data_IF_825523227338
#
_entry.id   IF_825523227338
#
_cell.length_a   1.000
_cell.length_b   1.000
_cell.length_c   1.000
_cell.angle_alpha   90.00
_cell.angle_beta   90.00
_cell.angle_gamma   90.00
#
_symmetry.space_group_name_H-M   'P 1'
#
loop_
_entity.id
_entity.type
_entity.pdbx_description
1 polymer ?
#
# COMPACT_ATOMS: atom_id res chain seq x y z
N UNK A 1 -0.09 20.22 -4.03
CA UNK A 1 -0.24 20.45 -5.28
C UNK A 1 1.00 20.91 -5.70
N UNK A 2 1.50 20.29 -6.39
CA UNK A 2 3.13 20.48 -6.71
C UNK A 2 2.99 21.95 -8.24
N UNK A 3 3.23 22.83 -8.10
CA UNK A 3 3.01 23.92 -8.89
C UNK A 3 4.32 23.99 -9.80
N UNK A 4 4.54 24.08 -11.19
CA UNK A 4 5.88 24.14 -11.93
C UNK A 4 5.47 25.45 -12.78
N UNK A 5 6.64 25.84 -13.00
CA UNK A 5 6.42 27.48 -13.39
C UNK A 5 6.72 27.32 -14.87
N UNK A 6 6.22 26.32 -15.34
CA UNK A 6 6.25 25.87 -16.78
C UNK A 6 4.94 24.87 -17.41
N UNK A 7 4.97 24.72 -18.62
CA UNK A 7 3.82 23.77 -19.11
C UNK A 7 4.25 21.90 -18.86
N UNK A 8 3.35 21.26 -18.60
CA UNK A 8 3.73 19.93 -18.23
C UNK A 8 2.45 19.32 -18.82
N UNK A 9 2.77 17.92 -19.01
CA UNK A 9 1.27 17.30 -19.96
C UNK A 9 0.38 16.73 -18.69
N UNK A 10 -0.55 17.02 -19.07
CA UNK A 10 -1.80 17.10 -17.97
C UNK A 10 -2.14 15.19 -17.83
N UNK A 11 -1.73 14.59 -18.53
CA UNK A 11 -1.65 13.10 -18.17
C UNK A 11 -0.49 12.32 -17.65
N UNK A 12 -0.91 11.23 -16.73
CA UNK A 12 0.63 10.50 -16.17
C UNK A 12 1.12 9.50 -17.30
N UNK A 13 2.47 9.17 -16.85
CA UNK A 13 3.23 7.85 -17.73
C UNK A 13 2.36 6.76 -16.68
N UNK A 14 1.86 5.74 -18.25
CA UNK A 14 1.16 4.58 -17.45
C UNK A 14 2.92 3.52 -17.05
N UNK A 15 2.95 3.27 -16.57
CA UNK A 15 4.22 2.33 -15.97
C UNK A 15 3.38 0.86 -15.54
N UNK A 16 4.28 -0.50 -16.42
CA UNK A 16 4.21 -1.61 -16.27
C UNK A 16 5.48 -2.24 -15.77
N UNK A 17 4.80 -3.02 -14.72
CA UNK A 17 6.32 -4.26 -14.84
C UNK A 17 5.85 -5.38 -15.56
N UNK A 18 6.95 -6.08 -16.63
CA UNK A 18 7.06 -6.84 -17.92
C UNK A 18 7.77 -8.25 -17.22
N UNK A 19 8.64 -8.24 -16.63
CA UNK A 19 9.04 -9.37 -16.03
C UNK A 19 9.44 -9.24 -15.07
N UNK A 20 10.12 -10.31 -14.09
CA UNK A 20 10.84 -9.99 -12.85
C UNK A 20 12.05 -11.46 -12.72
N UNK A 21 12.85 -11.29 -12.46
CA UNK A 21 14.05 -12.20 -12.46
C UNK A 21 14.93 -11.88 -11.18
N UNK A 22 15.22 -13.04 -10.59
CA UNK A 22 16.21 -12.96 -9.21
C UNK A 22 17.78 -13.97 -9.36
N UNK A 23 18.47 -13.06 -8.91
CA UNK A 23 20.26 -13.89 -9.33
C UNK A 23 20.57 -14.48 -8.07
N UNK A 24 20.77 -15.54 -8.00
CA UNK A 24 20.85 -16.34 -6.92
C UNK A 24 22.68 -16.36 -6.47
N UNK A 25 22.82 -16.98 -5.70
CA UNK A 25 24.42 -16.96 -4.81
C UNK A 25 25.01 -17.34 -5.85
N UNK A 26 24.73 -18.42 -6.28
CA UNK A 26 25.72 -19.01 -7.81
C UNK A 26 25.59 -18.45 -8.56
N UNK A 27 25.40 -17.40 -8.86
CA UNK A 27 24.67 -16.93 -9.98
C UNK A 27 24.34 -16.95 -11.17
N UNK A 28 23.25 -17.97 -10.79
CA UNK A 28 22.16 -18.29 -11.71
C UNK A 28 21.16 -17.47 -11.86
N UNK A 29 20.26 -17.18 -12.82
CA UNK A 29 19.68 -16.52 -13.40
C UNK A 29 18.58 -16.98 -13.30
N UNK A 30 17.29 -16.38 -12.32
CA UNK A 30 15.86 -17.28 -12.60
C UNK A 30 14.93 -16.50 -12.64
N UNK A 31 13.86 -16.84 -13.55
CA UNK A 31 12.90 -16.52 -14.22
C UNK A 31 11.75 -16.23 -12.89
N UNK A 32 11.20 -15.07 -12.41
CA UNK A 32 10.05 -15.36 -11.71
C UNK A 32 8.75 -15.46 -12.44
N UNK A 33 7.70 -16.67 -11.69
CA UNK A 33 6.15 -16.55 -12.73
C UNK A 33 5.61 -15.39 -12.23
N UNK A 34 4.63 -14.99 -13.20
CA UNK A 34 3.33 -13.77 -13.57
C UNK A 34 2.97 -13.41 -11.77
N UNK A 35 2.79 -14.55 -11.09
CA UNK A 35 2.39 -14.46 -9.74
C UNK A 35 3.50 -13.66 -8.80
N UNK A 36 4.33 -13.36 -9.76
CA UNK A 36 5.52 -12.64 -8.39
C UNK A 36 5.42 -10.85 -8.56
N UNK A 37 4.16 -10.63 -9.63
CA UNK A 37 3.98 -9.18 -9.52
C UNK A 37 2.45 -9.13 -10.06
N UNK A 38 1.71 -8.36 -9.13
CA UNK A 38 0.43 -7.92 -9.86
C UNK A 38 0.52 -6.68 -10.58
N UNK A 39 0.12 -6.37 -11.64
CA UNK A 39 -0.55 -5.16 -12.55
C UNK A 39 -1.63 -4.24 -11.83
N UNK A 40 -2.51 -5.02 -11.19
CA UNK A 40 -3.63 -4.49 -10.17
C UNK A 40 -3.65 -3.78 -9.52
N UNK A 41 -2.58 -4.69 -8.83
CA UNK A 41 -1.60 -3.92 -7.38
C UNK A 41 -0.68 -2.82 -7.35
N UNK A 42 -0.21 -2.80 -8.94
CA UNK A 42 1.17 -2.44 -8.81
C UNK A 42 2.03 -2.86 -7.73
N UNK A 43 2.15 -3.82 -7.61
CA UNK A 43 3.19 -4.31 -6.82
C UNK A 43 4.14 -5.73 -7.45
N UNK A 44 5.27 -5.73 -6.80
CA UNK A 44 6.40 -7.03 -7.14
C UNK A 44 6.81 -7.71 -5.79
N UNK A 45 6.59 -8.69 -5.77
CA UNK A 45 7.12 -9.52 -4.30
C UNK A 45 8.65 -10.50 -4.44
N UNK A 46 9.65 -9.78 -4.08
CA UNK A 46 10.33 -10.80 -4.34
C UNK A 46 11.13 -11.96 -3.24
N UNK A 47 10.32 -11.65 -2.60
CA UNK A 47 10.35 -13.03 -1.26
C UNK A 47 10.12 -14.07 -1.74
N UNK A 48 9.86 -14.72 -2.55
CA UNK A 48 9.20 -15.77 -3.28
C UNK A 48 9.78 -17.35 -2.50
N UNK A 49 8.82 -17.88 -2.07
CA UNK A 49 9.07 -18.94 -1.34
C UNK A 49 10.08 -20.25 -2.10
N UNK A 50 11.25 -20.33 -1.37
CA UNK A 50 12.07 -21.22 -2.27
C UNK A 50 13.45 -19.94 -2.62
N UNK A 51 13.48 -18.91 -2.24
CA UNK A 51 14.56 -18.04 -2.35
C UNK A 51 14.99 -17.52 -1.77
N UNK A 52 15.25 -17.39 -0.53
CA UNK A 52 15.26 -16.41 0.79
C UNK A 52 16.90 -16.13 1.02
N UNK A 53 17.47 -16.46 -0.04
CA UNK A 53 18.86 -16.35 -0.46
C UNK A 53 19.56 -15.86 -1.64
N UNK A 54 18.28 -14.97 -2.58
CA UNK A 54 18.77 -14.17 -3.44
C UNK A 54 19.65 -12.95 -3.45
N UNK A 55 20.37 -12.32 -4.39
CA UNK A 55 21.25 -11.20 -4.36
C UNK A 55 20.82 -10.11 -4.99
N UNK A 56 20.17 -10.44 -6.24
CA UNK A 56 19.81 -9.30 -6.71
C UNK A 56 18.32 -9.57 -7.15
N UNK A 57 17.60 -9.06 -7.95
CA UNK A 57 16.51 -8.98 -8.88
C UNK A 57 16.60 -7.73 -10.04
N UNK A 58 16.08 -8.26 -11.50
CA UNK A 58 16.21 -7.27 -12.67
C UNK A 58 14.75 -7.58 -13.08
N UNK A 59 14.34 -6.19 -12.66
CA UNK A 59 12.43 -5.84 -12.91
C UNK A 59 12.86 -5.05 -14.58
N UNK A 60 12.02 -5.84 -15.63
CA UNK A 60 11.49 -5.56 -16.81
C UNK A 60 10.49 -4.58 -16.55
N UNK A 61 10.55 -3.20 -17.12
CA UNK A 61 9.76 -2.07 -17.54
C UNK A 61 9.21 -2.01 -18.58
N UNK A 62 7.93 -1.58 -18.54
CA UNK A 62 7.31 -0.78 -20.10
C UNK A 62 6.78 0.41 -19.13
N UNK A 63 7.15 1.68 -20.07
CA UNK A 63 6.20 2.93 -19.66
C UNK A 63 5.61 3.77 -20.77
N UNK A 64 4.54 3.95 -21.12
CA UNK A 64 3.88 4.04 -22.11
C UNK A 64 3.21 6.10 -21.55
N UNK A 65 3.87 7.14 -22.82
CA UNK A 65 3.55 8.24 -22.68
C UNK A 65 2.35 8.52 -23.35
N UNK A 66 1.84 9.91 -22.14
CA UNK A 66 0.14 9.93 -22.62
C UNK A 66 0.67 10.39 -24.28
N UNK A 67 -0.78 11.09 -24.76
CA UNK A 67 -0.69 11.65 -26.18
C UNK A 67 -0.45 13.58 -25.82
N UNK A 68 0.00 13.80 -26.64
CA UNK A 68 1.00 15.12 -26.41
C UNK A 68 2.58 15.03 -26.29
N UNK A 69 3.18 14.12 -25.72
CA UNK A 69 4.53 13.94 -25.54
C UNK A 69 5.55 14.64 -26.61
N UNK A 70 5.17 14.32 -27.70
CA UNK A 70 6.08 14.48 -28.61
C UNK A 70 5.18 14.88 -29.89
N UNK A 71 4.62 15.84 -29.78
CA UNK A 71 3.84 17.11 -30.69
C UNK A 71 5.23 17.77 -30.87
N UNK A 72 4.61 18.46 -32.59
CA UNK A 72 5.85 19.59 -32.99
C UNK A 72 5.73 20.92 -31.82
N UNK A 73 4.60 20.97 -31.66
CA UNK A 73 4.23 22.13 -31.08
C UNK A 73 4.61 22.19 -29.23
N UNK A 74 5.09 21.07 -28.64
CA UNK A 74 5.36 20.37 -27.47
C UNK A 74 6.16 21.65 -26.72
N UNK A 75 6.20 22.16 -25.53
CA UNK A 75 6.98 23.29 -24.57
C UNK A 75 8.64 22.33 -24.35
N UNK A 76 9.01 21.21 -24.68
CA UNK A 76 10.24 21.09 -24.39
C UNK A 76 10.81 20.35 -25.71
N UNK A 77 12.08 19.61 -25.82
CA UNK A 77 13.09 19.23 -26.26
C UNK A 77 13.72 18.33 -25.30
N UNK A 78 14.52 17.51 -26.18
CA UNK A 78 15.29 16.29 -25.47
C UNK A 78 14.40 15.23 -24.96
N UNK A 79 12.95 15.07 -24.92
CA UNK A 79 12.60 13.89 -24.44
C UNK A 79 13.41 12.70 -23.35
N UNK A 80 13.42 12.64 -22.59
CA UNK A 80 13.79 11.14 -21.89
C UNK A 80 13.30 10.85 -21.07
N UNK A 81 13.20 9.26 -20.93
CA UNK A 81 11.98 8.53 -19.83
C UNK A 81 13.15 7.75 -18.61
N UNK A 82 12.74 7.93 -17.60
CA UNK A 82 13.47 7.51 -16.51
C UNK A 82 12.21 6.45 -15.72
N UNK A 83 12.97 5.54 -15.59
CA UNK A 83 12.47 4.70 -14.34
C UNK A 83 13.55 4.70 -12.91
N UNK A 84 12.96 5.20 -11.92
CA UNK A 84 13.32 5.32 -10.74
C UNK A 84 12.76 4.90 -9.24
N UNK A 85 13.86 3.64 -8.78
CA UNK A 85 13.50 2.99 -7.74
C UNK A 85 13.80 4.07 -6.27
N UNK A 86 13.08 3.86 -5.70
CA UNK A 86 13.56 4.36 -4.09
C UNK A 86 13.09 4.18 -3.14
N UNK A 87 14.15 3.95 -2.37
CA UNK A 87 13.72 3.03 -0.81
C UNK A 87 14.08 3.76 0.44
N UNK A 88 13.03 3.83 0.92
CA UNK A 88 12.97 5.40 1.83
C UNK A 88 13.94 4.75 3.12
N UNK A 89 13.43 3.71 3.49
CA UNK A 89 14.51 2.98 4.61
C UNK A 89 15.62 3.14 4.32
N UNK A 90 16.23 3.05 3.31
CA UNK A 90 17.93 3.06 3.09
C UNK A 90 18.53 4.13 2.52
N UNK A 91 17.44 4.99 1.63
CA UNK A 91 17.80 6.46 1.26
C UNK A 91 18.26 5.87 0.19
N UNK A 92 18.43 4.46 -0.61
CA UNK A 92 19.14 4.10 -1.90
C UNK A 92 18.06 4.57 -3.32
N UNK A 93 18.61 4.91 -4.10
CA UNK A 93 17.80 5.43 -5.50
C UNK A 93 18.68 5.23 -6.71
N UNK A 94 17.86 4.40 -7.34
CA UNK A 94 18.72 3.49 -8.89
C UNK A 94 17.78 3.94 -10.06
N UNK A 95 18.29 4.61 -10.50
CA UNK A 95 18.10 4.90 -11.80
C UNK A 95 17.99 4.77 -12.98
N UNK A 96 17.02 4.00 -13.99
CA UNK A 96 17.80 3.58 -15.46
C UNK A 96 17.18 4.00 -16.83
N UNK A 97 18.00 4.79 -17.80
CA UNK A 97 17.08 5.53 -18.74
C UNK A 97 16.10 4.43 -19.90
N UNK A 98 15.10 4.34 -19.73
CA UNK A 98 14.29 3.44 -20.52
C UNK A 98 14.45 4.26 -22.11
N UNK A 99 14.64 3.14 -22.89
CA UNK A 99 14.61 2.99 -24.44
C UNK A 99 13.55 3.13 -25.63
N UNK A 100 13.25 3.90 -25.99
CA UNK A 100 12.10 3.68 -26.68
C UNK A 100 11.78 2.88 -27.87
N UNK A 101 10.50 2.12 -28.03
CA UNK A 101 10.48 0.80 -28.22
C UNK A 101 10.61 1.27 -30.14
N UNK A 102 9.74 2.41 -30.80
CA UNK A 102 9.70 2.41 -31.48
C UNK A 102 9.72 3.80 -31.89
N UNK A 103 10.62 4.32 -32.95
CA UNK A 103 10.73 5.84 -33.43
C UNK A 103 9.93 6.72 -33.09
N UNK A 104 8.62 6.40 -33.44
CA UNK A 104 7.30 7.22 -33.78
C UNK A 104 6.39 6.64 -32.74
N UNK A 105 7.00 5.69 -31.58
CA UNK A 105 6.31 5.18 -30.37
C UNK A 105 6.07 5.68 -29.28
N UNK A 106 5.02 5.32 -28.37
CA UNK A 106 4.87 6.25 -27.60
C UNK A 106 5.13 5.21 -25.88
N UNK A 107 5.67 3.90 -26.55
CA UNK A 107 6.31 3.04 -25.36
C UNK A 107 7.95 3.28 -25.43
N UNK A 108 8.35 2.60 -24.36
CA UNK A 108 9.93 2.93 -23.72
C UNK A 108 9.61 1.37 -22.64
N UNK A 109 10.73 1.28 -23.02
CA UNK A 109 11.23 -0.26 -22.42
C UNK A 109 12.59 0.08 -21.98
N UNK A 110 12.90 -1.05 -20.43
CA UNK A 110 13.95 -0.96 -19.95
C UNK A 110 14.19 -2.20 -18.77
N UNK A 111 15.02 -2.01 -18.12
CA UNK A 111 15.28 -2.83 -16.75
C UNK A 111 15.74 -1.53 -15.77
N UNK A 112 15.30 -2.66 -14.64
CA UNK A 112 15.99 -1.87 -13.33
C UNK A 112 16.09 -3.17 -12.57
N UNK A 113 17.39 -2.79 -11.61
CA UNK A 113 18.36 -3.62 -11.03
C UNK A 113 18.20 -3.18 -9.77
N UNK A 114 17.84 -4.21 -8.61
CA UNK A 114 17.28 -4.45 -6.86
C UNK A 114 18.98 -5.46 -6.61
N UNK A 115 19.12 -4.37 -5.96
CA UNK A 115 20.30 -5.01 -4.72
C UNK A 115 19.71 -5.44 -3.46
N UNK A 116 19.75 -6.65 -2.77
CA UNK A 116 18.92 -7.42 -1.81
C UNK A 116 19.75 -6.04 -0.73
N UNK A 117 21.03 -6.39 -0.64
CA UNK A 117 21.35 -5.76 0.52
C UNK A 117 21.71 -4.40 0.87
N UNK A 118 20.93 -3.49 -0.88
CA UNK A 118 20.42 -1.90 -0.31
C UNK A 118 19.42 -2.04 0.15
N UNK A 119 18.66 -2.32 0.28
CA UNK A 119 16.84 -2.57 0.55
C UNK A 119 16.35 -3.70 1.98
N UNK A 120 15.77 -3.06 2.62
CA UNK A 120 15.24 -3.25 4.54
C UNK A 120 14.16 -3.92 4.20
N UNK A 121 13.00 -3.27 3.27
CA UNK A 121 12.00 -4.28 3.30
C UNK A 121 11.10 -3.70 1.87
N UNK A 122 10.72 -2.15 1.33
CA UNK A 122 10.16 -2.13 0.34
C UNK A 122 10.34 -0.79 -0.51
N UNK A 123 10.94 -0.96 -1.35
CA UNK A 123 11.42 0.23 -2.29
C UNK A 123 10.13 0.83 -3.29
N UNK A 124 9.96 1.85 -3.91
CA UNK A 124 8.80 2.09 -4.83
C UNK A 124 9.50 2.65 -6.17
N UNK A 125 9.35 1.90 -7.54
CA UNK A 125 9.12 2.71 -9.12
C UNK A 125 8.47 3.67 -9.37
N UNK A 126 8.87 4.67 -9.66
CA UNK A 126 8.06 5.58 -10.43
C UNK A 126 8.74 5.62 -12.17
N UNK A 127 7.78 6.24 -12.86
CA UNK A 127 8.48 6.81 -13.98
C UNK A 127 8.56 8.35 -14.16
N UNK A 128 9.23 8.71 -14.55
CA UNK A 128 9.53 10.52 -15.31
C UNK A 128 10.00 10.68 -16.70
N UNK A 129 8.88 11.47 -17.38
CA UNK A 129 9.46 12.11 -18.35
C UNK A 129 9.88 13.46 -18.57
N UNK A 130 11.37 13.62 -18.75
CA UNK A 130 12.36 14.44 -18.39
C UNK A 130 12.71 15.27 -19.72
N UNK A 131 12.71 16.14 -19.77
CA UNK A 131 13.54 17.55 -20.89
C UNK A 131 13.87 18.59 -21.03
N UNK A 132 13.77 19.16 -21.88
CA UNK A 132 14.62 20.89 -21.88
C UNK A 132 13.05 21.79 -21.74
N UNK A 133 13.15 22.48 -20.94
CA UNK A 133 11.80 23.04 -21.03
C UNK A 133 12.87 24.74 -20.86
N UNK A 134 12.11 25.46 -21.76
CA UNK A 134 12.78 27.45 -21.89
C UNK A 134 14.25 27.13 -21.29
N UNK A 135 15.04 26.44 -22.00
CA UNK A 135 16.46 25.85 -22.02
C UNK A 135 16.86 25.19 -20.77
N UNK A 136 16.17 24.92 -19.71
CA UNK A 136 16.43 24.35 -19.06
C UNK A 136 16.60 22.66 -18.92
N UNK A 137 17.62 21.93 -18.97
CA UNK A 137 17.74 19.91 -18.81
C UNK A 137 16.95 19.82 -17.69
N UNK A 138 16.61 18.45 -17.95
CA UNK A 138 16.05 17.67 -16.77
C UNK A 138 15.15 17.98 -16.00
N UNK A 139 13.79 18.67 -16.78
CA UNK A 139 12.50 19.25 -16.18
C UNK A 139 11.44 18.48 -16.47
N UNK A 140 10.84 18.28 -15.07
CA UNK A 140 9.86 16.61 -15.74
C UNK A 140 8.74 17.31 -16.29
N UNK A 141 8.28 16.80 -17.54
CA UNK A 141 7.29 17.04 -18.08
C UNK A 141 5.99 16.31 -17.60
N UNK A 142 6.24 15.06 -17.36
CA UNK A 142 5.02 14.14 -16.73
C UNK A 142 5.66 13.09 -16.08
N UNK A 143 4.72 12.40 -14.61
CA UNK A 143 5.19 10.94 -13.88
C UNK A 143 4.31 10.28 -13.91
N UNK A 144 4.38 9.27 -13.01
CA UNK A 144 3.36 8.29 -13.08
C UNK A 144 2.54 8.65 -11.80
N UNK A 145 1.80 8.62 -11.70
CA UNK A 145 0.67 9.29 -10.59
C UNK A 145 0.77 8.77 -9.45
N UNK A 146 0.61 6.89 -9.84
CA UNK A 146 0.68 5.98 -9.03
C UNK A 146 2.02 5.15 -9.01
N UNK A 147 2.96 4.52 -8.14
CA UNK A 147 4.32 4.29 -7.82
C UNK A 147 4.11 2.76 -7.76
N UNK A 148 4.84 1.82 -8.27
CA UNK A 148 4.35 0.29 -8.04
C UNK A 148 5.44 0.20 -6.68
N UNK A 149 4.96 -0.88 -5.81
CA UNK A 149 5.56 -1.10 -4.84
C UNK A 149 6.41 -2.55 -5.25
N UNK A 150 7.77 -2.58 -4.67
CA UNK A 150 8.85 -3.48 -4.45
C UNK A 150 8.79 -4.28 -2.98
N UNK A 151 8.56 -5.13 -3.16
CA UNK A 151 8.57 -5.67 -1.75
C UNK A 151 9.51 -6.66 -1.90
N UNK A 152 10.56 -6.84 -0.96
CA UNK A 152 11.91 -7.94 -0.48
C UNK A 152 11.65 -9.03 -0.09
N UNK A 153 10.69 -8.68 0.34
CA UNK A 153 10.50 -9.87 2.19
C UNK A 153 9.22 -10.32 1.58
N UNK A 154 8.11 -10.37 1.19
CA UNK A 154 6.61 -10.85 0.66
C UNK A 154 6.93 -12.17 -0.07
N UNK A 155 5.79 -12.93 -0.38
CA UNK A 155 5.82 -14.05 -1.26
C UNK A 155 5.05 -13.12 -1.90
N UNK A 156 3.39 -12.70 -1.55
CA UNK A 156 2.56 -11.94 -2.35
C UNK A 156 2.44 -11.01 -3.40
N UNK A 157 2.37 -10.34 -4.40
CA UNK A 157 2.48 -8.98 -4.52
C UNK A 157 1.19 -8.01 -4.03
N UNK A 158 1.32 -7.89 -2.93
CA UNK A 158 0.01 -7.34 -2.34
C UNK A 158 0.86 -5.65 -2.46
N UNK A 159 -0.09 -5.05 -2.38
CA UNK A 159 0.18 -3.20 -2.04
C UNK A 159 -0.08 -2.69 -0.91
N UNK A 160 -1.22 -3.05 -0.47
CA UNK A 160 -1.98 -2.98 0.95
C UNK A 160 -1.39 -2.92 2.03
N UNK A 161 -1.75 -2.29 3.46
CA UNK A 161 -1.04 -2.82 4.26
C UNK A 161 -0.70 -4.16 4.49
N UNK A 162 -0.26 -5.01 4.97
CA UNK A 162 0.51 -6.20 5.37
C UNK A 162 0.05 -6.57 6.72
N UNK A 163 -1.03 -7.52 6.76
CA UNK A 163 -0.65 -7.62 7.67
C UNK A 163 -1.17 -9.05 8.42
N UNK A 164 -0.56 -9.72 9.75
CA UNK A 164 -0.33 -10.99 9.66
C UNK A 164 -1.69 -11.45 10.68
N UNK A 165 -2.34 -12.96 10.04
CA UNK A 165 -3.34 -13.13 10.83
C UNK A 165 -3.29 -14.55 11.29
N UNK A 166 -2.99 -14.81 12.40
CA UNK A 166 -2.58 -15.68 13.37
C UNK A 166 -3.92 -16.12 14.47
N UNK A 167 -4.36 -17.17 13.83
CA UNK A 167 -5.24 -18.53 14.86
C UNK A 167 -4.48 -19.04 15.90
N UNK A 168 -4.42 -18.43 17.00
CA UNK A 168 -4.50 -19.23 18.52
C UNK A 168 -5.69 -19.01 19.46
N UNK A 169 -5.32 -20.09 20.10
CA UNK A 169 -6.24 -19.95 22.04
C UNK A 169 -5.53 -19.22 22.81
N UNK A 170 -6.16 -18.10 23.36
CA UNK A 170 -5.92 -17.46 24.00
C UNK A 170 -5.83 -17.68 25.66
N UNK A 171 -6.48 -18.39 25.95
CA UNK A 171 -6.65 -19.29 26.81
C UNK A 171 -5.03 -19.93 27.36
N UNK A 172 -4.92 -20.70 26.41
CA UNK A 172 -4.11 -21.67 26.36
C UNK A 172 -2.54 -21.30 25.68
N UNK A 173 -2.14 -19.77 25.37
CA UNK A 173 -1.31 -19.57 24.51
C UNK A 173 -0.25 -19.69 24.95
N UNK A 174 1.20 -19.58 24.18
CA UNK A 174 2.68 -19.85 24.94
C UNK A 174 2.89 -18.54 25.21
N UNK A 175 1.95 -17.20 24.34
CA UNK A 175 2.38 -16.11 24.55
C UNK A 175 0.90 -15.24 25.81
N UNK A 176 2.21 -15.14 26.75
CA UNK A 176 1.54 -15.25 28.09
C UNK A 176 0.42 -13.67 28.18
N UNK A 177 0.50 -12.64 27.44
CA UNK A 177 -0.06 -11.11 27.56
C UNK A 177 -1.38 -11.53 26.76
N UNK A 178 -1.37 -12.54 25.98
CA UNK A 178 -2.99 -12.68 25.15
C UNK A 178 -4.00 -13.49 26.47
N UNK A 179 -3.39 -14.23 27.15
CA UNK A 179 -4.38 -14.64 28.37
C UNK A 179 -5.09 -13.81 29.25
N UNK A 180 -4.40 -12.51 29.11
CA UNK A 180 -5.53 -11.24 29.94
C UNK A 180 -6.79 -11.19 28.97
N UNK A 181 -6.36 -11.41 27.81
CA UNK A 181 -7.73 -11.14 27.03
C UNK A 181 -8.42 -12.28 26.15
N UNK A 182 -8.87 -13.56 27.10
CA UNK A 182 -9.10 -14.19 26.71
C UNK A 182 -10.78 -14.73 26.63
N UNK A 183 -11.48 -13.36 26.39
CA UNK A 183 -12.87 -13.55 26.03
C UNK A 183 -12.65 -12.45 25.02
N UNK A 184 -12.17 -11.76 24.51
CA UNK A 184 -11.94 -11.33 22.93
C UNK A 184 -11.96 -11.85 21.71
N UNK A 185 -12.71 -11.77 20.68
CA UNK A 185 -12.51 -12.30 19.64
C UNK A 185 -11.29 -12.26 18.71
N UNK A 186 -10.80 -11.31 18.82
CA UNK A 186 -9.46 -10.87 18.20
C UNK A 186 -8.92 -9.96 18.49
N UNK A 187 -7.81 -9.82 18.66
CA UNK A 187 -6.78 -8.74 19.21
C UNK A 187 -6.10 -7.70 17.62
N UNK A 188 -5.48 -7.29 18.26
CA UNK A 188 -4.11 -6.64 17.13
C UNK A 188 -3.50 -6.16 17.79
N UNK A 189 -1.72 -6.19 17.48
CA UNK A 189 -0.81 -6.20 17.96
C UNK A 189 -0.12 -5.35 16.73
N UNK A 190 -0.19 -4.03 16.92
CA UNK A 190 1.01 -2.65 16.39
C UNK A 190 2.17 -2.49 16.59
N UNK A 191 2.46 -3.42 17.97
CA UNK A 191 4.02 -3.24 18.10
C UNK A 191 5.35 -4.09 16.83
N UNK A 192 4.69 -4.86 16.45
CA UNK A 192 5.68 -5.89 16.09
C UNK A 192 6.00 -5.11 14.78
N UNK A 193 7.10 -5.14 13.79
CA UNK A 193 7.16 -4.76 12.60
C UNK A 193 5.80 -5.01 11.61
N UNK A 194 5.29 -5.76 11.76
CA UNK A 194 4.18 -6.05 10.34
C UNK A 194 2.96 -6.37 11.81
N UNK A 195 1.87 -5.09 11.58
CA UNK A 195 0.76 -5.48 12.40
C UNK A 195 0.27 -6.96 12.62
N UNK A 196 -0.37 -7.39 13.52
CA UNK A 196 -0.65 -8.83 13.72
C UNK A 196 -1.72 -9.08 13.96
N UNK A 197 -3.06 -9.50 13.72
CA UNK A 197 -4.20 -9.76 14.11
C UNK A 197 -4.30 -11.21 14.44
N UNK A 198 -4.56 -11.61 15.64
CA UNK A 198 -4.68 -12.76 16.52
C UNK A 198 -6.27 -12.62 16.76
N UNK A 199 -6.68 -14.00 16.43
CA UNK A 199 -7.90 -14.65 16.01
C UNK A 199 -7.91 -15.70 17.64
N UNK A 200 -8.69 -15.46 18.40
CA UNK A 200 -8.86 -16.41 19.35
C UNK A 200 -9.67 -17.42 18.68
N UNK A 201 -9.12 -18.86 19.04
CA UNK A 201 -10.02 -19.87 18.52
C UNK A 201 -10.49 -20.42 19.62
N UNK A 202 -10.56 -20.40 20.92
CA UNK A 202 -11.53 -20.51 22.20
C UNK A 202 -13.24 -20.16 22.01
N UNK A 203 -13.40 -19.11 20.71
CA UNK A 203 -14.37 -18.38 20.67
C UNK A 203 -15.49 -20.06 19.54
N UNK A 204 -16.05 -20.16 20.10
CA UNK A 204 -17.06 -21.14 19.91
C UNK A 204 -17.33 -20.82 18.28
N UNK A 205 -17.05 -21.42 17.03
CA UNK A 205 -17.47 -21.02 15.38
C UNK A 205 -16.97 -19.99 15.05
N UNK A 206 -16.03 -19.38 15.41
CA UNK A 206 -15.68 -18.02 14.63
C UNK A 206 -14.95 -18.63 13.48
N UNK A 207 -13.54 -19.84 13.92
CA UNK A 207 -12.90 -19.82 12.62
C UNK A 207 -13.86 -20.38 11.74
N UNK A 208 -14.42 -21.62 11.88
CA UNK A 208 -15.72 -21.86 10.89
C UNK A 208 -15.94 -20.65 10.13
N UNK A 209 -16.66 -19.58 10.55
CA UNK A 209 -17.53 -18.60 10.30
C UNK A 209 -16.39 -18.35 9.05
N UNK A 210 -15.42 -17.61 9.74
CA UNK A 210 -13.85 -16.46 8.86
C UNK A 210 -13.80 -17.68 7.39
N UNK A 211 -13.84 -18.66 7.79
CA UNK A 211 -13.50 -19.86 7.08
C UNK A 211 -14.47 -20.17 5.78
N UNK A 212 -16.18 -19.79 5.98
CA UNK A 212 -16.84 -20.38 5.42
C UNK A 212 -16.86 -19.75 3.75
N UNK A 213 -16.65 -20.78 2.85
CA UNK A 213 -17.50 -20.21 1.68
C UNK A 213 -18.38 -20.13 1.05
N UNK A 214 -19.23 -20.64 2.17
CA UNK A 214 -20.77 -20.67 1.53
C UNK A 214 -21.74 -19.64 1.13
N UNK A 215 -22.32 -19.71 0.05
CA UNK A 215 -23.71 -19.03 -0.22
C UNK A 215 -24.27 -18.79 0.65
N UNK A 216 -24.75 -17.89 1.33
CA UNK A 216 -26.43 -17.36 1.95
C UNK A 216 -26.21 -16.61 3.09
N UNK A 217 -26.92 -16.90 4.04
CA UNK A 217 -27.23 -15.67 4.92
C UNK A 217 -25.49 -15.74 5.99
N UNK A 218 -25.14 -17.09 6.01
CA UNK A 218 -23.99 -17.28 6.85
C UNK A 218 -22.86 -16.53 6.56
N UNK A 219 -22.70 -16.68 5.14
CA UNK A 219 -21.92 -15.09 4.24
C UNK A 219 -21.89 -14.40 4.41
N UNK A 220 -23.11 -13.79 4.81
CA UNK A 220 -23.60 -11.94 4.88
C UNK A 220 -22.88 -12.04 6.53
N UNK A 221 -23.34 -12.87 7.50
CA UNK A 221 -22.69 -12.85 9.18
C UNK A 221 -21.32 -12.69 8.97
N UNK A 222 -20.69 -13.47 8.26
CA UNK A 222 -18.88 -13.51 7.92
C UNK A 222 -18.76 -12.05 7.18
N UNK A 223 -19.51 -11.60 6.20
CA UNK A 223 -18.87 -10.39 5.80
C UNK A 223 -19.54 -9.33 6.36
N UNK A 224 -20.00 -9.29 7.48
CA UNK A 224 -20.45 -8.08 8.75
C UNK A 224 -19.27 -8.40 9.79
N UNK A 225 -18.89 -9.69 10.14
CA UNK A 225 -17.98 -10.09 11.52
C UNK A 225 -16.15 -9.23 10.61
N UNK A 226 -16.39 -9.55 9.24
CA UNK A 226 -14.74 -9.34 8.65
C UNK A 226 -14.97 -7.72 8.79
N UNK A 227 -15.89 -7.17 8.22
CA UNK A 227 -15.92 -5.73 8.24
C UNK A 227 -16.20 -5.20 9.36
N UNK A 228 -16.64 -5.61 11.13
CA UNK A 228 -15.84 -5.17 12.54
C UNK A 228 -14.61 -5.41 12.49
N UNK A 229 -14.22 -6.39 12.02
CA UNK A 229 -12.71 -6.77 12.27
C UNK A 229 -11.80 -5.81 11.67
N UNK A 230 -12.32 -5.75 10.31
CA UNK A 230 -11.05 -4.47 9.46
C UNK A 230 -11.51 -3.28 10.07
N UNK A 231 -12.38 -3.15 10.84
CA UNK A 231 -12.84 -1.51 11.42
C UNK A 231 -11.90 -1.55 12.47
N UNK A 232 -12.15 -2.35 13.53
CA UNK A 232 -10.51 -2.61 15.00
C UNK A 232 -9.35 -2.53 14.07
N UNK A 233 -8.98 -3.32 13.12
CA UNK A 233 -7.77 -3.22 12.71
C UNK A 233 -7.41 -1.91 12.60
N UNK A 234 -8.34 -1.05 11.86
CA UNK A 234 -7.64 0.15 10.65
C UNK A 234 -7.57 1.24 11.87
N UNK A 235 -8.50 1.14 12.95
CA UNK A 235 -8.67 2.14 14.11
C UNK A 235 -7.33 1.65 14.98
N UNK A 236 -6.96 0.21 15.13
CA UNK A 236 -5.86 0.14 16.03
C UNK A 236 -4.37 0.29 15.11
N UNK A 237 -4.56 0.17 14.05
CA UNK A 237 -3.22 0.38 13.59
C UNK A 237 -3.18 1.91 13.17
N UNK A 238 -4.09 2.88 12.86
CA UNK A 238 -3.85 3.70 12.94
C UNK A 238 -3.49 4.31 13.90
N UNK A 239 -3.88 4.20 15.11
CA UNK A 239 -2.82 4.68 16.39
C UNK A 239 -1.92 4.64 16.99
N UNK A 240 -1.17 2.99 16.30
CA UNK A 240 0.11 2.52 16.40
C UNK A 240 0.70 3.78 15.41
N UNK A 241 0.29 3.61 14.09
CA UNK A 241 1.09 4.75 13.07
C UNK A 241 1.09 6.34 13.96
N UNK A 242 0.21 6.75 14.06
CA UNK A 242 0.54 8.07 15.09
C UNK A 242 1.24 8.21 16.45
N UNK A 243 1.71 7.12 16.50
CA UNK A 243 1.93 6.78 18.30
C UNK A 243 3.40 6.64 17.89
N UNK A 244 3.96 6.68 17.17
CA UNK A 244 5.61 6.25 16.81
C UNK A 244 5.67 6.89 15.69
N UNK A 245 5.49 8.42 15.70
CA UNK A 245 5.69 9.28 14.59
C UNK A 245 7.26 10.09 15.19
N UNK A 246 7.75 9.78 13.89
CA UNK A 246 9.55 10.34 13.94
C UNK A 246 8.91 12.24 13.77
N UNK A 247 10.24 13.09 14.76
CA UNK A 247 9.60 14.65 13.93
C UNK A 247 11.19 15.04 13.78
N UNK A 248 11.21 15.49 12.71
CA UNK A 248 12.72 16.33 12.70
C UNK A 248 12.98 17.40 13.66
N UNK A 249 14.71 17.42 13.81
CA UNK A 249 14.88 18.56 14.76
C UNK A 249 14.67 19.86 13.78
N UNK A 250 13.93 20.53 14.91
CA UNK A 250 13.15 22.33 13.82
C UNK A 250 12.20 21.67 13.31
N UNK A 251 11.53 20.41 12.94
CA UNK A 251 10.83 20.31 11.72
C UNK A 251 9.14 19.71 11.94
N UNK A 252 8.54 19.42 11.09
CA UNK A 252 7.29 18.48 11.52
C UNK A 252 7.46 16.82 11.80
N UNK A 253 6.00 16.47 11.99
CA UNK A 253 6.17 14.66 12.13
C UNK A 253 6.02 14.61 10.46
N UNK A 254 7.25 13.34 9.92
CA UNK A 254 7.56 12.73 8.53
C UNK A 254 6.54 11.54 8.63
N UNK A 255 6.16 11.07 7.48
CA UNK A 255 5.54 9.71 7.22
C UNK A 255 6.63 9.18 7.56
N UNK A 256 6.35 8.10 7.87
CA UNK A 256 6.88 6.42 8.01
C UNK A 256 7.20 6.04 6.47
N UNK A 257 7.99 5.02 5.97
CA UNK A 257 8.52 4.55 5.15
C UNK A 257 7.48 3.05 4.92
N UNK A 258 7.24 2.55 6.11
CA UNK A 258 6.44 0.90 6.37
C UNK A 258 5.10 1.35 6.46
N UNK A 259 4.37 0.09 7.12
CA UNK A 259 3.26 -0.33 7.25
C UNK A 259 2.66 1.27 7.90
N UNK A 260 3.06 1.62 8.81
CA UNK A 260 2.23 2.78 9.92
C UNK A 260 2.00 4.56 8.57
N UNK A 261 3.30 4.36 7.44
CA UNK A 261 3.15 5.42 6.68
C UNK A 261 1.99 5.12 5.27
N UNK A 262 2.10 4.16 4.97
CA UNK A 262 0.58 3.59 3.91
C UNK A 262 -0.96 3.50 4.63
N UNK A 263 -0.94 3.09 6.16
CA UNK A 263 -2.02 3.54 7.19
C UNK A 263 -2.13 4.90 6.99
N UNK A 264 -1.41 5.75 7.35
CA UNK A 264 -1.82 7.35 7.26
C UNK A 264 -1.73 7.84 6.49
N UNK A 265 -1.60 7.49 5.12
CA UNK A 265 -2.00 8.12 3.78
C UNK A 265 -3.37 7.78 3.15
N UNK A 266 -3.34 6.59 3.75
CA UNK A 266 -4.95 6.13 3.03
C UNK A 266 -6.11 6.48 4.60
N UNK A 267 -5.87 7.29 5.63
CA UNK A 267 -6.63 7.23 6.50
C UNK A 267 -6.69 8.69 6.64
N UNK A 268 -5.92 9.49 6.65
CA UNK A 268 -5.81 10.98 6.96
C UNK A 268 -6.41 11.64 5.75
N UNK A 269 -6.85 11.59 4.57
CA UNK A 269 -7.89 12.47 3.93
C UNK A 269 -8.67 11.99 4.51
N UNK A 270 -9.78 11.36 5.07
CA UNK A 270 -10.65 11.05 5.43
C UNK A 270 -11.21 12.27 7.13
N UNK A 271 -10.34 11.39 7.75
CA UNK A 271 -10.00 12.42 8.90
C UNK A 271 -9.33 13.79 9.13
N UNK A 272 -9.02 14.60 8.23
CA UNK A 272 -8.45 15.60 8.39
C UNK A 272 -8.72 16.20 7.00
N UNK A 273 -10.37 16.26 6.44
CA UNK A 273 -10.46 16.40 5.28
C UNK A 273 -10.21 17.70 4.13
N UNK A 274 -10.00 18.21 3.19
CA UNK A 274 -9.71 19.52 2.50
C UNK A 274 -8.18 20.09 2.95
N UNK A 275 -6.97 19.19 2.99
CA UNK A 275 -6.01 19.41 3.55
C UNK A 275 -5.22 18.54 2.61
N UNK A 276 -3.96 19.04 2.37
CA UNK A 276 -2.35 18.29 1.77
C UNK A 276 -2.67 16.97 2.96
N UNK A 277 -1.69 15.83 2.96
CA UNK A 277 -1.90 14.93 3.60
C UNK A 277 -0.47 15.15 4.48
N UNK A 278 0.49 15.92 4.34
CA UNK A 278 1.55 16.11 4.99
C UNK A 278 0.67 17.69 6.31
N UNK A 279 -0.13 18.20 5.37
CA UNK A 279 -0.79 19.08 6.75
C UNK A 279 -1.74 18.72 7.48
N UNK A 280 -2.33 17.15 6.81
CA UNK A 280 -3.55 16.49 7.94
C UNK A 280 -2.30 15.90 8.68
N UNK A 281 -0.99 15.27 8.71
CA UNK A 281 0.08 14.78 9.36
C UNK A 281 0.13 15.53 10.51
N UNK A 282 0.67 16.83 10.27
CA UNK A 282 1.06 18.04 11.27
C UNK A 282 -0.36 18.12 12.13
N UNK A 283 -1.30 18.22 11.86
CA UNK A 283 -2.70 18.98 12.17
C UNK A 283 -2.85 17.32 13.21
N UNK A 284 -2.77 16.61 12.87
CA UNK A 284 -3.15 15.04 13.74
C UNK A 284 -1.94 14.75 14.85
N UNK A 285 -1.38 15.07 14.38
CA UNK A 285 0.63 15.29 15.81
C UNK A 285 0.13 16.21 16.55
N UNK A 286 -0.22 17.58 16.13
CA UNK A 286 -0.06 18.76 17.07
C UNK A 286 -1.53 18.73 18.09
N UNK A 287 -2.70 18.04 17.33
CA UNK A 287 -3.90 17.91 18.57
C UNK A 287 -3.25 16.39 18.98
N UNK A 288 -2.85 15.46 18.97
CA UNK A 288 -1.93 14.33 19.68
C UNK A 288 -1.58 14.36 20.99
N UNK A 289 -0.54 15.35 20.86
CA UNK A 289 0.86 16.01 21.55
C UNK A 289 0.46 17.41 22.81
N UNK A 290 -0.75 17.97 21.79
CA UNK A 290 -1.82 19.23 22.67
C UNK A 290 -2.50 18.94 23.25
N UNK A 291 -2.78 19.92 24.25
CA UNK A 291 -4.14 20.00 24.96
C UNK A 291 -5.36 19.83 24.55
N UNK A 292 -5.73 20.07 23.50
CA UNK A 292 -6.90 20.12 23.15
C UNK A 292 -7.18 19.30 21.18
N UNK A 293 -8.41 18.65 21.13
CA UNK A 293 -8.35 18.51 19.59
C UNK A 293 -8.68 17.35 19.67
N UNK A 294 -7.82 16.43 20.61
CA UNK A 294 -7.71 14.77 20.11
C UNK A 294 -8.97 13.84 20.17
N UNK A 295 -9.68 14.36 20.82
CA UNK A 295 -11.33 13.96 21.01
C UNK A 295 -12.51 13.65 20.13
N UNK A 296 -12.12 15.04 19.48
CA UNK A 296 -13.06 15.24 18.19
C UNK A 296 -12.36 14.38 16.43
N UNK A 297 -10.86 14.73 16.76
CA UNK A 297 -10.34 13.47 16.03
C UNK A 297 -10.95 12.03 16.23
N UNK A 298 -11.11 11.34 17.29
CA UNK A 298 -11.46 9.81 17.47
C UNK A 298 -12.77 10.13 17.03
N UNK A 299 -13.62 10.58 16.60
CA UNK A 299 -15.06 10.56 15.97
C UNK A 299 -14.66 10.23 14.33
N UNK A 300 -13.58 11.17 13.96
CA UNK A 300 -13.23 11.09 12.54
C UNK A 300 -12.56 10.00 12.17
N UNK A 301 -11.45 9.15 13.42
CA UNK A 301 -10.66 8.35 13.13
C UNK A 301 -11.85 7.21 12.53
N UNK A 302 -12.64 7.12 13.87
CA UNK A 302 -13.52 5.58 13.79
C UNK A 302 -14.47 5.90 12.32
N UNK A 303 -14.86 7.32 12.06
CA UNK A 303 -15.37 7.22 10.69
C UNK A 303 -14.70 6.59 9.57
N UNK A 304 -13.60 7.15 9.48
CA UNK A 304 -12.57 6.64 8.08
C UNK A 304 -12.03 5.32 8.30
N UNK A 305 -11.94 4.40 9.46
CA UNK A 305 -12.01 2.86 9.59
C UNK A 305 -13.26 2.54 8.98
N UNK A 306 -14.60 2.87 9.40
CA UNK A 306 -15.81 2.08 8.95
C UNK A 306 -15.69 2.55 7.52
N UNK A 307 -15.01 3.40 6.98
CA UNK A 307 -15.26 3.56 5.45
C UNK A 307 -14.26 2.59 5.18
N UNK A 308 -13.14 2.64 5.41
CA UNK A 308 -12.41 1.51 4.97
C UNK A 308 -12.23 0.52 5.01
N UNK A 309 -13.36 -0.17 5.81
CA UNK A 309 -13.80 -1.30 6.40
C UNK A 309 -14.97 -1.86 5.54
N UNK A 310 -15.45 -0.89 4.37
CA UNK A 310 -16.99 -0.86 3.65
C UNK A 310 -18.10 -1.34 4.79
N UNK A 311 -18.02 -0.80 6.04
CA UNK A 311 -18.92 -1.40 7.21
C UNK A 311 -20.53 -1.40 6.81
N UNK A 312 -20.90 -0.34 6.12
CA UNK A 312 -22.38 0.38 5.83
C UNK A 312 -22.66 -0.54 5.02
N UNK A 313 -21.51 -0.95 3.78
CA UNK A 313 -22.17 -1.80 2.89
C UNK A 313 -22.50 -3.28 3.41
N UNK A 314 -21.44 -3.91 3.88
CA UNK A 314 -21.68 -5.24 4.69
C UNK A 314 -23.11 -4.95 5.61
N UNK A 315 -23.50 -4.17 6.46
CA UNK A 315 -24.80 -3.89 6.98
C UNK A 315 -25.41 -3.96 6.20
N UNK A 316 -25.94 -2.89 5.23
CA UNK A 316 -26.90 -2.91 3.86
C UNK A 316 -26.83 -4.32 3.18
N UNK A 317 -26.05 -5.38 3.22
CA UNK A 317 -26.20 -6.34 2.69
C UNK A 317 -26.84 -7.60 3.95
N UNK A 318 -26.74 -7.42 4.98
CA UNK A 318 -26.88 -7.98 5.82
C UNK A 318 -28.61 -7.90 6.50
N UNK A 319 -29.14 -6.55 6.27
CA UNK A 319 -30.67 -6.22 6.34
C UNK A 319 -31.48 -6.53 5.45
N UNK A 320 -31.13 -6.59 4.09
CA UNK A 320 -31.67 -7.25 3.15
C UNK A 320 -31.48 -8.41 2.76
N UNK A 321 -30.54 -9.06 3.12
CA UNK A 321 -30.78 -10.36 3.18
C UNK A 321 -32.23 -11.24 4.12
N UNK A 322 -32.15 -10.80 5.36
CA UNK A 322 -32.76 -10.75 6.67
C UNK A 322 -34.19 -10.15 6.28
N UNK A 323 -34.53 -9.13 5.06
CA UNK A 323 -35.64 -8.76 4.70
C UNK A 323 -36.33 -9.95 3.70
N UNK A 324 -35.20 -10.61 3.08
CA UNK A 324 -35.34 -11.67 2.26
C UNK A 324 -36.36 -13.01 2.96
N UNK A 325 -35.17 -13.21 3.51
CA UNK A 325 -35.71 -14.77 4.52
C UNK A 325 -36.82 -14.38 4.79
N UNK A 326 -37.17 -13.44 5.26
CA UNK A 326 -38.64 -12.93 6.16
C UNK A 326 -39.45 -13.09 5.32
N UNK A 327 -39.33 -12.48 4.01
CA UNK A 327 -40.29 -12.74 2.98
C UNK A 327 -40.92 -14.19 2.15
N UNK A 328 -39.33 -14.69 2.55
CA UNK A 328 -39.32 -16.36 1.50
C UNK A 328 -40.53 -17.06 3.24
N UNK A 329 -40.03 -16.74 4.02
CA UNK A 329 -40.78 -17.45 5.34
C UNK A 329 -42.68 -17.47 5.53
N UNK A 330 -43.03 -16.48 5.16
CA UNK A 330 -44.27 -15.75 4.76
C UNK A 330 -45.06 -16.17 4.12
N UNK A 331 -44.27 -17.03 2.89
CA UNK A 331 -45.22 -17.73 1.73
C UNK A 331 -45.07 -19.09 1.95
#
# INVERSE_FOLDING_TARGET
MKIYPYKRLSRPIALRVTSVSLTLPDRTREPLDTSAYSTQEQAVALGVAGHAEWVSATIGLSATLPPGADAQDAAWTDLRVLAVLTDGETNVRTSTVLTRDTENGRDWSGSLDVLRDDHLSRASISAYAVGKVDGVPGRSITETDRSWVVDTVSDEPVRGLRLDVLKASFSKSSREWLRAYADAPWLVDTTARVPTVYVNTDIDGIVGLLDSNGSGVESKVRDLLVAQMSTDVWTAVFHGAIGDLEVEPGGGPVFPTDWQGEVLREMLPDVVPGVHVEEALRQVHHRRTGDSGWGELQTRIHYAAVRRADAAKAVGFMIRSLERTKRESET
#
